data_IF_647401160835
#
_entry.id   IF_647401160835
#
_cell.length_a   1.000
_cell.length_b   1.000
_cell.length_c   1.000
_cell.angle_alpha   90.00
_cell.angle_beta   90.00
_cell.angle_gamma   90.00
#
_symmetry.space_group_name_H-M   'P 1'
#
loop_
_entity.id
_entity.type
_entity.pdbx_description
1 polymer ?
#
# COMPACT_ATOMS: atom_id res chain seq x y z
N UNK A 1 -25.82 0.47 -41.52
CA UNK A 1 -24.93 0.94 -41.04
C UNK A 1 -23.62 1.50 -41.58
N UNK A 2 -23.24 2.99 -41.39
CA UNK A 2 -21.93 3.41 -42.20
C UNK A 2 -21.15 3.47 -40.90
N UNK A 3 -19.64 2.58 -40.64
CA UNK A 3 -18.38 2.34 -40.31
C UNK A 3 -18.15 3.71 -39.94
N UNK A 4 -17.92 5.00 -39.31
CA UNK A 4 -17.41 5.99 -39.04
C UNK A 4 -15.64 5.57 -38.63
N UNK A 5 -15.09 5.17 -39.47
CA UNK A 5 -13.59 5.25 -38.92
C UNK A 5 -13.05 6.23 -38.12
N UNK A 6 -12.66 6.35 -37.16
CA UNK A 6 -12.77 7.01 -36.56
C UNK A 6 -10.78 7.29 -36.23
N UNK A 7 -10.31 8.20 -37.12
CA UNK A 7 -8.70 8.39 -37.67
C UNK A 7 -7.98 8.38 -36.49
N UNK A 8 -7.27 7.63 -36.04
CA UNK A 8 -6.69 7.58 -34.67
C UNK A 8 -5.42 9.31 -34.41
N UNK A 9 -5.37 9.98 -33.30
CA UNK A 9 -4.73 11.52 -33.51
C UNK A 9 -3.48 11.34 -33.49
N UNK A 10 -2.75 11.88 -34.19
CA UNK A 10 -1.00 11.67 -34.20
C UNK A 10 -0.79 11.42 -33.30
N UNK A 11 0.48 10.76 -32.94
CA UNK A 11 1.08 10.77 -31.81
C UNK A 11 2.25 11.53 -31.74
N UNK A 12 2.21 12.29 -30.35
CA UNK A 12 2.67 13.57 -30.07
C UNK A 12 4.54 13.14 -29.89
N UNK A 13 5.39 13.76 -30.58
CA UNK A 13 6.69 13.24 -31.11
C UNK A 13 7.20 13.17 -29.38
N UNK A 14 8.00 12.33 -28.89
CA UNK A 14 8.67 12.13 -27.86
C UNK A 14 9.67 13.87 -27.69
N UNK A 15 9.84 14.19 -26.38
CA UNK A 15 10.13 15.39 -25.76
C UNK A 15 12.09 14.81 -26.36
N UNK A 16 12.72 15.72 -26.59
CA UNK A 16 13.77 16.15 -27.02
C UNK A 16 15.01 15.46 -25.77
N UNK A 17 15.70 14.73 -26.03
CA UNK A 17 16.53 14.67 -24.80
C UNK A 17 16.79 15.73 -23.96
N UNK A 18 17.16 16.56 -22.82
CA UNK A 18 17.84 17.79 -22.19
C UNK A 18 19.21 17.40 -22.82
N UNK A 19 19.85 18.77 -23.17
CA UNK A 19 20.92 19.08 -23.42
C UNK A 19 22.09 19.19 -22.36
N UNK A 20 23.06 18.96 -22.53
CA UNK A 20 24.06 18.74 -21.57
C UNK A 20 24.13 19.49 -20.66
N UNK A 21 24.05 21.11 -20.90
CA UNK A 21 23.54 22.10 -19.74
C UNK A 21 22.54 21.83 -18.86
N UNK A 22 21.70 21.58 -19.36
CA UNK A 22 20.48 21.40 -18.76
C UNK A 22 20.56 20.25 -17.54
N UNK A 23 21.16 19.09 -18.23
CA UNK A 23 21.56 17.86 -17.38
C UNK A 23 22.38 18.59 -16.06
N UNK A 24 23.16 19.14 -15.98
CA UNK A 24 24.09 19.84 -15.22
C UNK A 24 23.44 20.54 -13.88
N UNK A 25 22.62 21.17 -14.59
CA UNK A 25 21.17 22.22 -13.90
C UNK A 25 20.51 21.13 -12.69
N UNK A 26 20.80 20.05 -13.21
CA UNK A 26 19.95 19.06 -12.53
C UNK A 26 20.50 18.59 -11.36
N UNK A 27 21.92 18.16 -11.61
CA UNK A 27 22.37 17.85 -10.59
C UNK A 27 22.33 17.87 -8.82
N UNK A 28 22.64 19.81 -8.61
CA UNK A 28 22.63 20.29 -7.60
C UNK A 28 21.21 20.06 -7.10
N UNK A 29 20.10 20.00 -7.50
CA UNK A 29 18.80 20.10 -7.00
C UNK A 29 18.17 18.31 -6.74
N UNK A 30 19.09 17.34 -7.17
CA UNK A 30 18.68 16.05 -7.13
C UNK A 30 19.46 15.68 -5.85
N UNK A 31 21.33 16.23 -6.01
CA UNK A 31 21.84 15.97 -4.75
C UNK A 31 21.01 16.89 -3.56
N UNK A 32 20.92 18.17 -3.39
CA UNK A 32 20.12 18.75 -2.41
C UNK A 32 18.77 17.68 -2.02
N UNK A 33 18.28 17.53 -2.75
CA UNK A 33 16.84 16.76 -2.57
C UNK A 33 17.11 15.47 -1.94
N UNK A 34 18.53 14.57 -2.60
CA UNK A 34 18.77 13.84 -1.79
C UNK A 34 19.06 13.72 -0.24
N UNK A 35 19.64 15.04 0.35
CA UNK A 35 20.13 15.01 1.43
C UNK A 35 18.91 15.69 2.01
N UNK A 36 17.73 16.31 1.56
CA UNK A 36 16.48 16.59 2.37
C UNK A 36 15.88 15.49 2.63
N UNK A 37 15.70 14.42 1.29
CA UNK A 37 15.06 13.22 2.33
C UNK A 37 15.81 12.56 2.95
N UNK A 38 17.08 12.17 3.29
CA UNK A 38 18.24 11.61 4.29
C UNK A 38 17.89 12.38 5.54
N UNK A 39 17.54 13.71 5.67
CA UNK A 39 17.58 14.81 6.88
C UNK A 39 16.41 14.38 6.96
N UNK A 40 15.27 14.44 6.63
CA UNK A 40 13.76 13.86 7.17
C UNK A 40 14.03 12.16 7.67
N UNK A 41 13.92 11.44 6.96
CA UNK A 41 14.42 10.09 7.64
C UNK A 41 15.61 9.78 8.50
N UNK A 42 16.23 10.92 8.94
CA UNK A 42 16.69 11.09 10.10
C UNK A 42 16.30 11.58 11.44
N UNK A 43 15.07 11.97 11.12
CA UNK A 43 14.03 12.96 12.37
C UNK A 43 13.89 11.22 13.46
N UNK A 44 13.89 11.63 14.67
CA UNK A 44 13.81 10.60 15.71
C UNK A 44 12.45 10.32 15.71
N UNK A 45 11.70 8.89 15.67
CA UNK A 45 10.43 9.06 15.68
C UNK A 45 9.61 10.36 16.67
N UNK A 46 9.78 10.22 18.01
CA UNK A 46 9.36 10.87 18.82
C UNK A 46 8.47 12.34 18.94
N UNK A 47 9.22 12.61 17.58
CA UNK A 47 8.68 14.16 17.09
C UNK A 47 7.67 13.84 16.20
N UNK A 48 7.53 13.01 15.57
CA UNK A 48 6.02 12.49 14.84
C UNK A 48 4.60 12.41 15.28
N UNK A 49 4.65 11.90 16.60
CA UNK A 49 3.46 11.70 17.01
C UNK A 49 2.86 13.03 18.28
N UNK A 50 3.65 14.09 17.78
CA UNK A 50 3.31 15.20 18.44
C UNK A 50 2.74 16.19 17.51
N UNK A 51 2.27 15.98 16.46
CA UNK A 51 1.93 16.75 15.14
C UNK A 51 0.24 16.28 14.70
N UNK A 52 -0.05 15.57 15.20
CA UNK A 52 -1.54 15.13 14.92
C UNK A 52 -2.38 15.53 15.46
N UNK A 53 -2.19 16.57 16.78
CA UNK A 53 -3.13 17.52 17.57
C UNK A 53 -3.81 18.30 16.92
N UNK A 54 -4.58 18.17 15.87
CA UNK A 54 -5.53 19.40 15.29
C UNK A 54 -6.37 19.70 16.06
N UNK A 55 -6.40 20.73 17.07
CA UNK A 55 -7.12 21.87 17.61
C UNK A 55 -8.52 21.82 17.00
N UNK A 56 -8.73 21.65 15.75
CA UNK A 56 -10.22 22.49 14.67
C UNK A 56 -10.99 21.55 14.35
N UNK A 57 -10.89 20.24 14.64
CA UNK A 57 -11.83 19.50 14.24
C UNK A 57 -13.63 20.19 14.62
N UNK A 58 -14.36 19.99 13.75
CA UNK A 58 -15.76 20.27 13.67
C UNK A 58 -16.40 18.85 15.03
N UNK A 59 -17.17 19.90 15.86
CA UNK A 59 -17.27 18.71 17.22
C UNK A 59 -18.59 17.60 16.82
N UNK A 60 -18.58 16.99 15.45
CA UNK A 60 -19.35 15.86 15.46
C UNK A 60 -19.00 14.53 14.99
N UNK A 61 -17.50 14.55 14.73
CA UNK A 61 -16.61 12.97 15.06
C UNK A 61 -16.50 12.87 16.01
N UNK A 62 -16.81 12.31 16.87
CA UNK A 62 -16.36 11.45 18.60
C UNK A 62 -15.35 10.54 17.46
N UNK A 63 -13.96 11.61 17.49
CA UNK A 63 -12.87 10.85 17.46
C UNK A 63 -12.53 10.27 19.19
N UNK A 64 -12.68 9.30 19.68
CA UNK A 64 -12.27 8.73 20.88
C UNK A 64 -10.92 8.97 20.56
N UNK A 65 -10.13 9.65 21.17
CA UNK A 65 -8.76 9.56 21.59
C UNK A 65 -8.42 8.21 21.79
N UNK A 66 -8.07 7.01 20.84
CA UNK A 66 -7.77 5.42 21.58
C UNK A 66 -6.21 5.91 22.71
N UNK A 67 -5.71 5.70 23.65
CA UNK A 67 -4.31 5.90 24.16
C UNK A 67 -4.02 4.60 23.91
N UNK A 68 -3.24 4.80 23.24
CA UNK A 68 -2.06 3.95 22.77
C UNK A 68 -1.28 3.53 24.03
N UNK A 69 -1.55 3.34 25.07
CA UNK A 69 -0.82 2.80 26.03
C UNK A 69 0.70 2.19 25.29
N UNK A 70 1.59 3.27 25.49
CA UNK A 70 3.29 2.63 25.62
C UNK A 70 3.46 1.32 25.18
N UNK A 71 3.29 0.73 24.50
CA UNK A 71 3.55 -0.36 24.03
C UNK A 71 5.29 -0.46 23.45
N UNK A 72 5.72 0.70 23.58
CA UNK A 72 7.02 1.24 23.88
C UNK A 72 7.79 0.67 25.37
N UNK A 73 8.41 -0.11 25.31
CA UNK A 73 10.07 0.35 24.91
C UNK A 73 10.37 -0.93 24.78
N UNK A 74 10.68 -2.28 24.22
CA UNK A 74 10.90 -3.50 24.45
C UNK A 74 10.65 -4.14 22.91
N UNK A 75 9.69 -4.02 22.32
CA UNK A 75 9.99 -5.01 20.89
C UNK A 75 9.40 -6.44 21.15
N UNK A 76 8.35 -6.79 22.27
CA UNK A 76 7.87 -7.92 23.10
C UNK A 76 6.85 -7.81 23.58
N UNK A 77 5.81 -8.42 22.97
CA UNK A 77 4.49 -8.57 24.04
C UNK A 77 5.43 -9.45 25.51
N UNK A 78 5.39 -8.86 26.34
CA UNK A 78 5.54 -9.68 27.73
C UNK A 78 5.50 -11.18 27.27
N UNK A 79 6.83 -11.98 27.54
CA UNK A 79 6.23 -13.13 27.54
C UNK A 79 4.93 -13.65 29.00
N UNK A 80 4.21 -14.46 28.26
CA UNK A 80 3.47 -14.62 28.74
C UNK A 80 1.65 -13.98 28.28
N UNK A 81 1.99 -12.79 27.74
CA UNK A 81 0.42 -12.34 27.32
C UNK A 81 -0.57 -13.64 26.64
N UNK A 82 -1.74 -13.02 27.38
CA UNK A 82 -2.79 -14.21 26.85
C UNK A 82 -2.98 -14.42 25.68
N UNK A 83 -3.35 -15.22 24.69
CA UNK A 83 -3.70 -15.22 23.21
C UNK A 83 -4.64 -14.10 23.07
N UNK A 84 -5.85 -14.27 23.81
CA UNK A 84 -6.82 -13.81 23.85
C UNK A 84 -6.70 -11.93 23.64
N UNK A 85 -5.94 -11.82 25.08
CA UNK A 85 -5.75 -10.17 24.97
C UNK A 85 -5.01 -9.59 23.74
N UNK A 86 -3.72 -10.22 23.30
CA UNK A 86 -2.84 -10.21 21.92
C UNK A 86 -4.14 -9.95 21.04
N UNK A 87 -4.82 -10.85 20.80
CA UNK A 87 -6.12 -10.81 19.33
C UNK A 87 -6.60 -9.47 19.55
N UNK A 88 -7.26 -9.08 21.09
CA UNK A 88 -7.87 -7.83 21.55
C UNK A 88 -7.18 -6.80 20.99
N UNK A 89 -5.81 -6.68 21.40
CA UNK A 89 -5.00 -5.60 21.22
C UNK A 89 -4.88 -5.12 19.56
N UNK A 90 -4.26 -6.43 19.01
CA UNK A 90 -4.31 -6.42 17.39
C UNK A 90 -5.54 -6.00 16.53
N UNK A 91 -6.70 -6.30 17.60
CA UNK A 91 -8.07 -5.71 16.75
C UNK A 91 -8.35 -4.36 16.73
N UNK A 92 -8.30 -3.69 18.45
CA UNK A 92 -8.45 -2.42 18.34
C UNK A 92 -7.36 -1.61 17.48
N UNK A 93 -5.85 -2.37 17.28
CA UNK A 93 -4.89 -1.65 16.30
C UNK A 93 -5.31 -1.63 15.33
N UNK A 94 -5.67 -2.74 14.57
CA UNK A 94 -6.22 -2.63 13.12
C UNK A 94 -7.61 -1.46 13.28
N UNK A 95 -8.34 -1.60 13.85
CA UNK A 95 -9.80 -0.89 14.01
C UNK A 95 -9.21 0.59 13.76
N UNK A 96 -8.38 0.93 14.21
CA UNK A 96 -7.22 2.33 14.69
C UNK A 96 -7.09 3.10 13.04
N UNK A 97 -6.25 1.90 12.78
CA UNK A 97 -5.64 2.11 11.72
C UNK A 97 -6.13 2.13 10.47
N UNK A 98 -7.13 0.83 10.32
CA UNK A 98 -8.44 1.24 9.03
C UNK A 98 -8.97 2.39 9.15
N UNK A 99 -9.78 3.12 10.31
CA UNK A 99 -10.49 4.08 10.70
C UNK A 99 -9.44 5.54 10.37
N UNK A 100 -8.54 5.61 10.57
CA UNK A 100 -7.13 6.65 10.00
C UNK A 100 -7.31 6.95 8.56
N UNK A 101 -7.11 5.59 7.78
CA UNK A 101 -6.93 5.16 6.38
C UNK A 101 -7.91 5.71 5.48
N UNK A 102 -8.67 6.36 6.09
CA UNK A 102 -10.06 7.09 4.90
C UNK A 102 -10.87 6.01 3.89
N UNK A 103 -10.65 4.64 4.18
CA UNK A 103 -10.91 3.92 3.46
C UNK A 103 -12.60 3.37 4.19
N UNK A 104 -13.00 3.47 5.01
CA UNK A 104 -14.11 2.63 5.53
C UNK A 104 -15.45 4.17 5.42
N UNK A 105 -16.57 4.03 4.78
CA UNK A 105 -17.75 4.54 4.98
C UNK A 105 -18.59 4.96 6.24
N UNK A 106 -18.78 3.30 7.09
CA UNK A 106 -19.01 3.95 8.77
C UNK A 106 -18.18 2.53 9.39
N UNK A 107 -18.83 3.06 10.60
CA UNK A 107 -17.59 1.73 11.79
C UNK A 107 -18.80 2.04 12.93
N UNK A 108 -18.61 0.94 13.48
CA UNK A 108 -19.31 1.24 14.82
C UNK A 108 -18.48 -0.12 15.64
N UNK A 109 -18.52 0.21 16.88
CA UNK A 109 -18.19 -1.04 17.47
C UNK A 109 -19.23 -1.26 18.92
N UNK A 110 -19.83 -2.57 19.12
CA UNK A 110 -20.84 -3.12 20.11
C UNK A 110 -20.13 -3.94 21.00
N UNK A 111 -20.47 -4.21 21.89
CA UNK A 111 -19.56 -5.16 22.95
C UNK A 111 -21.29 -6.62 22.32
N UNK A 112 -20.21 -7.52 22.49
CA UNK A 112 -20.57 -9.20 22.12
C UNK A 112 -20.74 -9.80 23.74
N UNK A 113 -22.78 -9.39 23.67
CA UNK A 113 -23.33 -10.00 25.28
C UNK A 113 -22.90 -11.16 25.33
N UNK A 114 -22.30 -12.04 24.57
CA UNK A 114 -21.69 -13.36 25.13
C UNK A 114 -20.29 -13.40 26.12
N UNK A 115 -19.47 -12.66 25.41
CA UNK A 115 -18.29 -12.58 25.80
C UNK A 115 -17.47 -11.15 26.40
N UNK A 116 -18.67 -10.09 26.11
CA UNK A 116 -18.45 -9.03 26.32
C UNK A 116 -17.01 -8.66 25.90
N UNK A 117 -16.73 -8.51 24.95
CA UNK A 117 -15.60 -8.29 24.04
C UNK A 117 -16.00 -7.16 22.60
N UNK A 118 -15.37 -6.12 22.44
CA UNK A 118 -15.62 -5.55 21.15
C UNK A 118 -15.68 -6.39 19.96
N UNK A 119 -17.01 -5.93 19.07
CA UNK A 119 -17.08 -6.43 17.71
C UNK A 119 -17.27 -5.45 17.16
N UNK A 120 -16.33 -5.05 15.98
CA UNK A 120 -16.26 -3.94 15.26
C UNK A 120 -16.87 -4.44 13.77
N UNK A 121 -17.67 -3.67 13.55
CA UNK A 121 -18.60 -3.76 12.17
C UNK A 121 -17.55 -2.31 11.30
N UNK A 122 -17.57 -2.73 10.20
CA UNK A 122 -16.19 -1.67 9.25
C UNK A 122 -17.08 -2.02 8.05
N UNK A 123 -17.72 -1.04 7.56
CA UNK A 123 -18.22 -0.85 6.02
C UNK A 123 -17.31 -0.04 5.48
N UNK A 124 -16.69 -0.94 3.88
CA UNK A 124 -15.50 -0.15 3.30
C UNK A 124 -16.82 0.77 1.98
N UNK A 125 -15.62 1.98 1.83
CA UNK A 125 -16.44 2.81 0.65
C UNK A 125 -16.27 2.13 -0.59
N UNK A 126 -17.06 1.75 -1.38
CA UNK A 126 -17.56 0.98 -2.51
C UNK A 126 -16.21 1.07 -3.35
N UNK A 127 -15.81 2.49 -3.30
CA UNK A 127 -14.87 2.87 -4.69
C UNK A 127 -13.28 2.09 -4.39
N UNK A 128 -12.83 2.25 -2.82
CA UNK A 128 -11.89 1.26 -2.47
C UNK A 128 -11.93 -0.57 -2.96
N UNK A 129 -13.07 -0.66 -2.70
CA UNK A 129 -13.19 -2.41 -2.66
C UNK A 129 -13.35 -2.41 -4.57
N UNK A 130 -13.87 -1.90 -4.84
CA UNK A 130 -13.62 -1.82 -6.66
C UNK A 130 -12.38 -1.56 -7.33
N UNK A 131 -11.39 -0.59 -6.53
CA UNK A 131 -10.02 0.02 -7.21
C UNK A 131 -9.03 -1.41 -6.48
N UNK A 132 -9.25 -1.97 -5.28
CA UNK A 132 -8.71 -2.68 -4.77
C UNK A 132 -9.25 -4.69 -5.74
N UNK A 133 -9.48 -4.62 -6.80
CA UNK A 133 -9.82 -5.81 -7.84
C UNK A 133 -8.20 -6.17 -8.17
N UNK A 134 -8.11 -7.07 -8.56
CA UNK A 134 -7.14 -7.47 -8.87
C UNK A 134 -7.10 -7.84 -10.20
N UNK A 135 -5.97 -7.23 -10.96
CA UNK A 135 -6.28 -7.05 -12.62
C UNK A 135 -5.67 -8.30 -13.27
N UNK A 136 -5.48 -9.44 -12.38
CA UNK A 136 -5.51 -10.35 -12.66
C UNK A 136 -6.39 -11.38 -12.82
N UNK A 137 -7.77 -11.33 -12.09
CA UNK A 137 -8.85 -11.76 -12.06
C UNK A 137 -9.89 -11.39 -13.50
N UNK A 138 -9.53 -10.66 -13.87
CA UNK A 138 -10.27 -10.26 -14.99
C UNK A 138 -9.96 -11.28 -16.45
N UNK A 139 -8.59 -11.50 -16.25
CA UNK A 139 -8.00 -12.32 -17.20
C UNK A 139 -7.86 -13.50 -17.20
N UNK A 140 -8.07 -14.13 -16.17
CA UNK A 140 -7.51 -15.69 -15.81
C UNK A 140 -8.66 -16.63 -15.43
N UNK A 141 -10.29 -16.25 -16.18
CA UNK A 141 -11.29 -16.98 -15.88
C UNK A 141 -10.87 -17.91 -16.76
N UNK A 142 -10.45 -18.39 -17.31
CA UNK A 142 -10.53 -19.88 -18.61
C UNK A 142 -9.16 -20.34 -18.47
N UNK A 143 -8.01 -20.39 -17.86
CA UNK A 143 -6.55 -20.80 -18.21
C UNK A 143 -5.59 -21.22 -18.10
N UNK A 144 -5.92 -21.60 -16.59
CA UNK A 144 -4.60 -22.04 -15.86
C UNK A 144 -5.26 -22.81 -14.55
N UNK A 145 -5.29 -24.44 -14.94
CA UNK A 145 -4.69 -25.70 -14.25
C UNK A 145 -5.30 -26.05 -12.82
N UNK A 146 -6.04 -25.36 -11.87
CA UNK A 146 -6.29 -25.29 -10.57
C UNK A 146 -6.71 -23.94 -9.87
N UNK A 147 -7.41 -23.83 -8.85
CA UNK A 147 -7.97 -22.83 -7.77
C UNK A 147 -6.80 -22.32 -7.71
N UNK A 148 -6.47 -20.92 -7.42
CA UNK A 148 -5.53 -20.08 -7.13
C UNK A 148 -5.32 -19.91 -5.70
N UNK A 149 -4.26 -19.89 -5.71
CA UNK A 149 -3.12 -20.16 -4.26
C UNK A 149 -4.03 -19.14 -3.09
N UNK A 150 -4.42 -17.92 -3.25
CA UNK A 150 -5.16 -17.12 -2.64
C UNK A 150 -6.97 -16.48 -3.37
N UNK A 151 -7.44 -16.45 -2.50
CA UNK A 151 -9.16 -16.18 -3.36
C UNK A 151 -8.53 -14.25 -4.07
N UNK A 152 -9.92 -13.96 -4.86
CA UNK A 152 -9.45 -12.65 -5.39
C UNK A 152 -10.07 -11.87 -4.23
N UNK A 153 -10.62 -11.65 -3.73
CA UNK A 153 -11.52 -11.16 -2.38
C UNK A 153 -10.71 -11.29 -0.94
N UNK A 154 -10.43 -12.01 -0.95
CA UNK A 154 -9.08 -12.10 0.33
C UNK A 154 -7.82 -11.21 -0.19
N UNK A 155 -7.33 -11.47 -1.37
CA UNK A 155 -6.14 -10.60 -1.94
C UNK A 155 -6.90 -9.43 -1.72
N UNK A 156 -7.57 -8.83 -2.24
CA UNK A 156 -8.21 -7.40 -2.52
C UNK A 156 -8.27 -6.98 -0.73
N UNK A 157 -8.77 -7.57 0.07
CA UNK A 157 -9.06 -7.17 1.24
C UNK A 157 -7.34 -7.02 2.18
N UNK A 158 -6.98 -8.00 2.17
CA UNK A 158 -5.26 -8.07 2.28
C UNK A 158 -4.74 -6.28 1.91
N UNK A 159 -4.96 -6.45 0.52
CA UNK A 159 -4.35 -5.13 -0.14
C UNK A 159 -4.95 -4.31 0.40
N UNK A 160 -6.11 -3.73 0.54
CA UNK A 160 -6.80 -2.54 1.65
C UNK A 160 -5.69 -2.60 2.69
N UNK A 161 -6.14 -3.52 3.47
CA UNK A 161 -5.77 -3.51 4.54
C UNK A 161 -4.04 -3.11 4.80
N UNK A 162 -3.17 -3.79 3.98
CA UNK A 162 -1.45 -3.42 3.88
C UNK A 162 -1.35 -2.06 3.71
N UNK A 163 -2.35 -1.36 2.39
CA UNK A 163 -1.74 -0.18 2.32
C UNK A 163 -2.33 0.85 3.06
N UNK A 164 -3.69 0.34 4.08
CA UNK A 164 -4.04 1.35 5.12
C UNK A 164 -2.65 1.48 6.41
N UNK A 165 -2.40 0.17 6.59
CA UNK A 165 -0.83 0.11 7.09
C UNK A 165 0.27 1.28 6.89
N UNK A 166 0.67 0.86 5.73
CA UNK A 166 1.52 1.96 4.88
C UNK A 166 0.81 3.38 5.01
N UNK A 167 -0.13 3.58 4.96
CA UNK A 167 -0.58 4.78 4.73
C UNK A 167 -0.18 5.60 6.48
N UNK A 168 -0.46 4.58 7.45
CA UNK A 168 0.06 5.10 8.59
C UNK A 168 1.37 5.02 9.07
N UNK A 169 2.24 4.52 8.36
CA UNK A 169 3.55 4.20 9.13
C UNK A 169 4.08 5.09 8.09
N UNK A 170 4.23 5.53 6.86
CA UNK A 170 4.56 6.85 6.50
C UNK A 170 4.26 8.19 6.47
N UNK A 171 4.72 9.17 6.71
CA UNK A 171 3.94 10.38 6.60
C UNK A 171 3.82 10.90 5.09
N UNK A 172 2.58 11.55 5.24
CA UNK A 172 2.37 12.14 3.87
C UNK A 172 3.35 13.23 3.41
N UNK A 173 4.37 13.50 4.02
CA UNK A 173 5.74 14.24 3.73
C UNK A 173 6.83 13.32 3.36
N UNK A 174 7.06 12.50 4.07
CA UNK A 174 7.78 11.51 3.26
C UNK A 174 7.58 10.79 2.04
N UNK A 175 5.78 10.24 1.96
CA UNK A 175 5.54 9.91 0.45
C UNK A 175 5.89 11.30 -1.15
N UNK A 176 5.64 12.27 0.10
CA UNK A 176 5.60 13.38 -1.05
C UNK A 176 7.17 14.29 -1.88
N UNK A 177 8.24 13.63 -0.27
CA UNK A 177 9.50 13.86 -1.34
C UNK A 177 10.12 12.37 -1.56
N UNK A 178 9.73 11.31 -1.54
CA UNK A 178 9.82 10.20 -2.27
C UNK A 178 9.33 10.62 -3.61
N UNK A 179 8.54 10.48 -3.94
CA UNK A 179 7.44 11.23 -5.23
C UNK A 179 7.81 12.32 -5.68
N UNK A 180 8.91 13.10 -5.19
CA UNK A 180 9.35 14.31 -5.83
C UNK A 180 10.66 13.67 -5.70
N UNK A 181 11.52 13.06 -5.41
CA UNK A 181 12.78 12.25 -5.81
C UNK A 181 12.06 11.66 -7.24
N UNK A 182 11.56 10.45 -7.17
CA UNK A 182 11.13 9.64 -8.16
C UNK A 182 11.36 10.46 -9.39
N UNK A 183 10.34 11.40 -9.58
CA UNK A 183 10.07 12.22 -10.65
C UNK A 183 10.84 13.03 -11.14
N UNK A 184 12.39 13.57 -10.43
CA UNK A 184 13.73 14.19 -10.45
C UNK A 184 14.30 13.24 -10.98
N UNK A 185 14.35 12.37 -10.99
CA UNK A 185 15.55 10.40 -11.30
C UNK A 185 14.63 10.53 -12.89
N UNK A 186 13.65 10.28 -12.94
CA UNK A 186 12.69 9.85 -13.77
C UNK A 186 12.68 10.81 -15.11
N UNK A 187 12.78 12.38 -14.65
CA UNK A 187 13.24 13.38 -15.60
C UNK A 187 14.30 13.17 -16.20
N UNK A 188 15.22 13.13 -15.37
CA UNK A 188 17.44 12.96 -15.33
C UNK A 188 17.78 12.12 -16.07
N UNK A 189 16.75 10.53 -16.20
CA UNK A 189 17.79 9.59 -16.50
C UNK A 189 16.93 8.59 -17.51
N UNK A 190 15.06 8.78 -18.07
CA UNK A 190 14.06 8.46 -18.03
C UNK A 190 14.24 6.97 -17.48
N UNK A 191 14.57 7.29 -16.09
CA UNK A 191 14.45 5.62 -15.17
C UNK A 191 13.80 5.87 -13.76
N UNK A 192 12.99 5.04 -13.44
CA UNK A 192 12.20 5.04 -12.06
C UNK A 192 13.45 4.64 -11.19
N UNK A 193 13.62 5.07 -10.15
CA UNK A 193 14.32 4.75 -8.79
C UNK A 193 14.08 3.43 -8.60
N UNK A 194 14.45 1.97 -8.16
CA UNK A 194 13.75 1.41 -7.44
C UNK A 194 13.79 1.28 -5.94
N UNK A 195 12.28 2.12 -5.87
CA UNK A 195 11.93 2.37 -4.49
C UNK A 195 10.86 1.92 -4.34
N UNK A 196 10.24 2.00 -2.69
CA UNK A 196 9.49 1.81 -2.57
C UNK A 196 8.21 2.93 -2.89
N UNK A 197 7.78 3.17 -3.52
CA UNK A 197 6.88 4.64 -4.07
C UNK A 197 5.00 3.94 -3.85
N UNK A 198 4.29 5.42 -4.16
CA UNK A 198 3.51 5.28 -3.93
C UNK A 198 2.13 4.98 -2.79
N UNK A 199 0.90 5.14 -2.54
CA UNK A 199 0.53 4.51 -1.28
C UNK A 199 0.81 3.21 -1.44
N UNK A 200 0.93 2.20 -1.84
CA UNK A 200 1.01 1.02 -1.71
C UNK A 200 2.59 0.58 -1.36
N UNK A 201 3.39 1.46 -1.40
CA UNK A 201 4.75 1.23 -1.06
C UNK A 201 5.35 0.18 -1.51
N UNK A 202 5.40 0.14 -3.09
CA UNK A 202 5.34 -1.02 -4.33
C UNK A 202 6.31 -0.71 -4.78
N UNK A 203 7.66 -1.49 -5.12
CA UNK A 203 8.60 -1.33 -6.18
C UNK A 203 8.51 -1.23 -7.63
N UNK A 204 9.00 -0.51 -8.26
CA UNK A 204 9.21 -0.80 -10.01
C UNK A 204 9.78 -2.12 -10.14
N UNK A 205 10.69 -2.70 -10.05
CA UNK A 205 11.24 -4.41 -9.91
C UNK A 205 10.07 -5.25 -10.06
N UNK A 206 9.11 -4.99 -8.65
CA UNK A 206 8.12 -6.07 -8.35
C UNK A 206 6.92 -5.82 -9.05
N UNK A 207 6.53 -4.58 -9.76
CA UNK A 207 5.96 -4.92 -10.71
C UNK A 207 6.54 -5.05 -12.41
N UNK A 208 7.45 -5.08 -12.49
CA UNK A 208 7.99 -5.60 -13.12
C UNK A 208 8.13 -7.10 -13.52
N UNK A 209 8.58 -7.63 -12.27
CA UNK A 209 8.53 -9.20 -12.60
C UNK A 209 7.19 -9.71 -12.24
N UNK A 210 6.31 -8.96 -11.80
CA UNK A 210 4.92 -9.59 -11.67
C UNK A 210 4.57 -9.73 -13.35
N UNK A 211 4.42 -8.88 -13.50
CA UNK A 211 3.70 -8.61 -15.58
C UNK A 211 5.03 -9.25 -16.45
N UNK A 212 6.38 -9.76 -16.02
CA UNK A 212 7.32 -10.22 -16.49
C UNK A 212 7.18 -12.06 -16.25
N UNK A 213 5.78 -12.06 -15.50
CA UNK A 213 6.30 -13.85 -15.08
C UNK A 213 4.85 -14.40 -15.75
N UNK A 214 4.47 -13.95 -17.41
CA UNK A 214 3.90 -13.84 -18.04
C UNK A 214 1.99 -14.60 -16.93
N UNK A 215 1.76 -13.45 -16.26
CA UNK A 215 0.44 -13.14 -15.48
C UNK A 215 -0.34 -12.66 -16.52
N UNK A 216 -1.61 -13.43 -16.39
CA UNK A 216 -2.73 -12.85 -17.86
C UNK A 216 -3.11 -11.24 -17.13
N UNK A 217 -2.81 -10.50 -18.04
CA UNK A 217 -3.16 -9.04 -17.65
C UNK A 217 -3.52 -8.08 -18.83
N UNK A 218 -4.45 -7.21 -18.28
CA UNK A 218 -4.45 -6.24 -19.78
C UNK A 218 -3.54 -5.59 -20.50
N UNK A 219 -3.98 -5.14 -21.75
CA UNK A 219 -2.99 -4.43 -22.44
C UNK A 219 -2.66 -3.30 -21.62
N UNK A 220 -3.10 -2.57 -20.44
CA UNK A 220 -3.36 -1.29 -19.88
C UNK A 220 -1.72 -1.50 -18.65
N UNK A 221 -2.01 -2.70 -18.32
CA UNK A 221 -0.88 -3.03 -17.41
C UNK A 221 0.51 -3.86 -18.04
N UNK A 222 0.31 -4.26 -19.30
CA UNK A 222 1.35 -4.70 -20.13
C UNK A 222 2.24 -3.63 -20.04
N UNK A 223 1.68 -2.50 -20.71
CA UNK A 223 2.88 -1.28 -20.52
C UNK A 223 3.35 -0.15 -19.32
N UNK A 224 2.81 -1.14 -18.27
CA UNK A 224 4.11 -0.82 -17.07
C UNK A 224 5.09 -1.57 -16.99
N UNK A 225 5.20 -2.65 -17.19
CA UNK A 225 6.46 -3.29 -17.56
C UNK A 225 7.51 -2.59 -18.50
N UNK A 226 7.07 -1.68 -19.66
CA UNK A 226 7.86 -1.07 -20.68
C UNK A 226 8.07 0.44 -20.30
N UNK A 227 7.43 1.03 -20.21
CA UNK A 227 6.76 2.81 -19.59
C UNK A 227 7.42 2.92 -18.47
N UNK A 228 8.22 3.71 -17.92
CA UNK A 228 8.33 4.05 -16.63
C UNK A 228 7.73 5.44 -16.12
N UNK A 229 7.04 5.83 -17.02
CA UNK A 229 5.73 7.35 -17.23
C UNK A 229 4.68 6.39 -16.37
N UNK A 230 3.95 5.75 -17.58
CA UNK A 230 2.94 4.93 -16.81
C UNK A 230 3.29 4.33 -15.45
N UNK A 231 4.11 3.74 -15.45
CA UNK A 231 4.65 3.17 -13.93
C UNK A 231 4.63 3.90 -12.96
N UNK A 232 5.35 5.12 -12.69
CA UNK A 232 5.18 6.01 -11.86
C UNK A 232 3.54 6.61 -11.50
N UNK A 233 2.75 6.96 -12.74
CA UNK A 233 1.18 7.26 -13.07
C UNK A 233 0.57 6.20 -11.59
N UNK A 234 1.17 5.12 -12.00
CA UNK A 234 -0.07 4.14 -11.92
C UNK A 234 0.33 3.63 -10.23
N UNK A 235 1.42 3.60 -9.43
CA UNK A 235 1.95 3.75 -8.57
C UNK A 235 1.62 4.43 -7.77
N UNK A 236 1.59 5.78 -8.67
CA UNK A 236 1.10 7.13 -7.48
C UNK A 236 -0.80 7.31 -7.36
N UNK A 237 -1.10 6.47 -8.35
CA UNK A 237 -2.97 6.53 -8.68
C UNK A 237 -3.22 5.29 -7.73
N UNK A 238 -3.92 6.38 -6.08
CA UNK A 238 -4.48 4.89 -4.93
C UNK A 238 -4.85 4.15 -5.58
N UNK A 239 -5.79 3.99 -6.64
CA UNK A 239 -7.06 3.32 -6.94
C UNK A 239 -5.71 1.82 -7.91
N UNK A 240 -4.96 2.21 -8.99
CA UNK A 240 -4.07 1.22 -9.37
C UNK A 240 -3.24 0.61 -8.45
N UNK A 241 -2.75 1.35 -7.72
CA UNK A 241 -1.76 1.15 -6.73
C UNK A 241 -2.83 0.07 -5.68
N UNK A 242 -3.31 -0.04 -5.32
CA UNK A 242 -4.12 -1.39 -4.54
C UNK A 242 -4.36 -2.13 -5.56
N UNK A 243 -4.78 -2.29 -6.98
CA UNK A 243 -5.11 -3.05 -7.84
C UNK A 243 -3.72 -3.60 -7.92
N UNK A 244 -2.63 -3.47 -8.14
CA UNK A 244 -1.22 -3.65 -8.14
C UNK A 244 -1.04 -4.74 -6.21
N UNK A 245 -1.27 -3.80 -5.35
CA UNK A 245 -1.19 -4.46 -4.10
C UNK A 245 -1.59 -5.81 -4.21
N UNK A 246 -2.92 -5.96 -4.36
CA UNK A 246 -3.77 -7.26 -4.45
C UNK A 246 -3.13 -8.14 -5.34
N UNK A 247 -2.76 -7.90 -6.74
CA UNK A 247 -2.28 -8.67 -7.74
C UNK A 247 -0.91 -9.37 -7.07
N UNK A 248 0.18 -8.69 -6.27
CA UNK A 248 1.13 -9.16 -5.82
C UNK A 248 1.18 -10.14 -4.93
N UNK A 249 0.01 -9.71 -3.69
CA UNK A 249 -0.07 -10.37 -2.76
C UNK A 249 -0.66 -11.44 -3.13
N UNK A 250 -1.48 -11.59 -4.20
CA UNK A 250 -2.18 -12.83 -5.23
C UNK A 250 -1.25 -13.78 -5.58
N UNK A 251 -0.29 -12.91 -6.33
CA UNK A 251 1.02 -13.52 -6.89
C UNK A 251 1.92 -14.39 -5.62
N UNK A 252 1.67 -13.66 -4.59
CA UNK A 252 3.27 -13.87 -3.12
C UNK A 252 2.64 -14.88 -2.26
N UNK A 253 1.29 -15.41 -2.80
CA UNK A 253 0.61 -16.57 -1.99
C UNK A 253 1.24 -17.76 -2.21
N UNK A 254 1.95 -18.73 -1.00
CA UNK A 254 1.94 -20.02 -1.76
C UNK A 254 1.39 -21.13 -1.91
N UNK A 255 1.46 -21.84 -2.40
CA UNK A 255 0.44 -23.40 -2.71
C UNK A 255 1.26 -24.49 -1.75
N UNK A 256 0.00 -24.91 -1.05
CA UNK A 256 0.01 -25.92 -0.40
C UNK A 256 0.74 -25.55 0.49
N UNK A 257 0.88 -24.25 1.59
CA UNK A 257 1.12 -23.94 3.02
C UNK A 257 -0.47 -23.51 3.69
N UNK A 258 -0.01 -23.62 4.91
CA UNK A 258 -1.04 -23.97 5.97
C UNK A 258 -1.65 -22.44 6.00
N UNK A 259 -0.85 -21.29 5.75
CA UNK A 259 -1.45 -19.55 5.29
C UNK A 259 -0.44 -18.96 4.73
N UNK A 260 -1.10 -19.29 3.22
CA UNK A 260 -1.16 -18.34 1.95
C UNK A 260 -0.91 -17.09 2.62
N UNK A 261 -1.99 -16.69 3.19
CA UNK A 261 -2.05 -15.13 3.41
C UNK A 261 -1.09 -14.43 3.90
N UNK A 262 -0.38 -15.56 5.33
CA UNK A 262 0.50 -14.64 5.88
C UNK A 262 1.59 -14.89 5.70
N UNK A 263 1.74 -15.85 4.58
CA UNK A 263 2.94 -16.10 3.85
C UNK A 263 3.19 -15.01 2.21
N UNK A 264 2.41 -14.61 1.71
CA UNK A 264 1.94 -13.21 0.83
C UNK A 264 2.29 -12.47 1.43
N UNK A 265 1.84 -11.63 2.96
CA UNK A 265 2.51 -10.82 3.54
C UNK A 265 3.73 -10.10 4.16
N UNK A 266 4.00 -11.33 4.42
CA UNK A 266 5.91 -11.83 4.70
C UNK A 266 6.29 -11.69 3.35
N UNK A 267 6.43 -11.89 2.34
CA UNK A 267 6.84 -11.62 1.32
C UNK A 267 6.62 -10.34 0.65
N UNK A 268 5.25 -9.28 1.04
CA UNK A 268 5.08 -8.10 0.48
C UNK A 268 5.69 -7.12 1.17
N UNK A 269 5.97 -7.34 2.62
CA UNK A 269 6.65 -6.08 3.50
C UNK A 269 7.71 -6.49 2.72
N UNK A 270 8.42 -7.52 2.19
CA UNK A 270 9.99 -7.51 2.46
C UNK A 270 10.32 -8.52 3.63
N UNK A 271 11.84 -9.50 3.63
CA UNK A 271 12.13 -9.22 4.33
C UNK A 271 12.56 -8.44 5.07
N UNK A 272 11.73 -7.95 6.19
CA UNK A 272 12.54 -6.67 6.85
C UNK A 272 12.95 -7.73 8.14
N UNK A 273 14.27 -8.10 7.85
CA UNK A 273 15.25 -8.64 8.67
C UNK A 273 15.23 -7.60 9.98
N UNK A 274 13.93 -7.27 11.01
CA UNK A 274 13.94 -6.80 12.16
C UNK A 274 14.09 -5.36 11.83
N UNK A 275 13.12 -4.24 11.67
CA UNK A 275 12.79 -3.28 11.13
C UNK A 275 12.75 -3.11 12.83
N UNK A 276 13.00 -1.74 13.52
CA UNK A 276 12.83 -1.43 15.20
C UNK A 276 11.40 -1.14 15.44
N UNK A 277 10.41 -1.25 14.14
CA UNK A 277 8.97 -1.34 14.56
C UNK A 277 8.61 -2.89 15.47
N UNK A 278 8.55 -2.43 16.74
CA UNK A 278 7.61 -3.07 17.59
C UNK A 278 6.92 -4.60 17.47
N UNK A 279 6.22 -4.40 16.18
CA UNK A 279 4.74 -5.62 15.72
C UNK A 279 5.39 -5.83 14.73
N UNK A 280 5.00 -7.09 15.03
CA UNK A 280 4.35 -7.99 13.21
C UNK A 280 3.40 -7.45 12.73
N UNK A 281 3.55 -6.37 11.45
CA UNK A 281 2.57 -6.16 10.54
C UNK A 281 1.71 -7.06 10.04
N UNK A 282 2.11 -8.37 10.10
CA UNK A 282 1.60 -9.37 8.78
C UNK A 282 -0.16 -9.58 9.70
N UNK A 283 0.32 -10.15 11.27
CA UNK A 283 -1.22 -10.45 12.32
C UNK A 283 -2.17 -9.28 12.34
N UNK A 284 -1.57 -7.78 12.22
CA UNK A 284 -2.60 -6.74 12.29
C UNK A 284 -3.12 -7.12 10.92
N UNK A 285 -2.55 -6.69 9.67
CA UNK A 285 -2.63 -6.33 8.35
C UNK A 285 -4.35 -7.78 8.57
N UNK A 286 -3.89 -9.25 8.71
CA UNK A 286 -4.78 -9.96 9.00
C UNK A 286 -5.75 -9.91 9.45
N UNK A 287 -5.95 -9.00 10.76
CA UNK A 287 -6.91 -8.60 11.80
C UNK A 287 -7.69 -7.54 10.82
N UNK A 288 -7.24 -6.86 9.94
CA UNK A 288 -7.60 -5.63 9.50
C UNK A 288 -8.52 -6.28 8.31
N UNK A 289 -7.99 -7.05 7.99
CA UNK A 289 -8.56 -7.95 6.18
C UNK A 289 -10.12 -8.94 7.13
N UNK A 290 -9.64 -9.26 8.29
CA UNK A 290 -11.16 -10.25 8.60
C UNK A 290 -12.24 -8.98 9.20
N UNK A 291 -11.65 -8.35 9.54
CA UNK A 291 -12.77 -7.00 10.13
C UNK A 291 -13.57 -6.77 8.66
N UNK A 292 -13.02 -6.81 7.52
CA UNK A 292 -14.05 -6.09 6.20
C UNK A 292 -14.16 -7.53 5.34
N UNK A 293 -14.51 -8.35 6.20
CA UNK A 293 -15.44 -9.38 5.67
C UNK A 293 -16.95 -9.30 6.37
#
# INVERSE_FOLDING_TARGET
>A
MKLLHKRAAPATPPPAPLGGEARRGLWAPLVLGCLALVAALCLPAPQYMGLQSSADAPPQARVLPVPVRELEQRGRLAEGVDPEQAMATQRRVAANLLLQSGYLLEASVQDDPTTNRPLYTMVLRPEVGECASSPMETAGAGQAGGPPPMQADEARLLAIAAVAVEKFHRSALQRRAEWLYAQAMLAATGRLPDLSLGPAQIRPSTVRRLLGSGAPVDASWQRLATDDRAMASALMDECRSLGLAAAVLQRAACSGCDDPAGHALRSYAGQRRQTGAVVDYAPVVQAMALMLQ
#
